data_IF_698330223420
#
_entry.id   IF_698330223420
#
_cell.length_a   1.000
_cell.length_b   1.000
_cell.length_c   1.000
_cell.angle_alpha   90.00
_cell.angle_beta   90.00
_cell.angle_gamma   90.00
#
_symmetry.space_group_name_H-M   'P 1'
#
loop_
_entity.id
_entity.type
_entity.pdbx_description
1 polymer ?
#
# COMPACT_ATOMS: atom_id res chain seq x y z
N UNK A 1 31.55 11.30 -65.39
CA UNK A 1 31.03 9.96 -65.08
C UNK A 1 32.17 8.64 -65.29
N UNK A 2 32.03 7.56 -64.62
CA UNK A 2 30.99 6.64 -63.62
C UNK A 2 31.85 6.32 -62.67
N UNK A 3 31.40 6.77 -61.13
CA UNK A 3 31.46 5.86 -60.19
C UNK A 3 31.99 4.76 -60.03
N UNK A 4 32.18 5.03 -58.37
CA UNK A 4 32.92 4.27 -57.87
C UNK A 4 32.24 2.53 -57.71
N UNK A 5 33.68 1.52 -58.03
CA UNK A 5 33.04 0.15 -57.57
C UNK A 5 32.40 -0.58 -55.98
N UNK A 6 31.55 -1.26 -56.31
CA UNK A 6 31.25 -2.33 -55.54
C UNK A 6 31.74 -2.93 -53.97
N UNK A 7 31.03 -3.50 -53.39
CA UNK A 7 31.20 -4.40 -52.50
C UNK A 7 31.82 -3.72 -50.90
N UNK A 8 31.00 -4.00 -49.96
CA UNK A 8 31.17 -4.95 -48.66
C UNK A 8 29.84 -4.79 -48.41
N UNK A 9 28.74 -5.92 -48.06
CA UNK A 9 28.61 -5.97 -47.52
C UNK A 9 28.70 -7.53 -46.03
N UNK A 10 27.93 -7.73 -44.45
CA UNK A 10 28.36 -8.61 -43.83
C UNK A 10 29.38 -7.79 -42.55
N UNK A 11 28.40 -7.59 -41.78
CA UNK A 11 29.15 -6.94 -40.62
C UNK A 11 29.04 -6.66 -39.02
N UNK A 12 27.31 -7.29 -38.90
CA UNK A 12 26.63 -7.40 -37.32
C UNK A 12 27.02 -8.58 -36.78
N UNK A 13 28.20 -8.16 -36.20
CA UNK A 13 28.66 -9.28 -35.07
C UNK A 13 28.46 -8.72 -33.50
N UNK A 14 27.30 -9.26 -32.93
CA UNK A 14 27.32 -8.70 -31.43
C UNK A 14 28.05 -8.65 -30.52
N UNK A 15 28.94 -7.75 -30.55
CA UNK A 15 29.62 -8.17 -28.99
C UNK A 15 28.92 -8.24 -27.73
N UNK A 16 28.22 -8.90 -27.26
CA UNK A 16 27.83 -9.02 -26.08
C UNK A 16 28.65 -9.45 -25.35
N UNK A 17 29.34 -8.57 -24.32
CA UNK A 17 30.33 -8.64 -22.87
C UNK A 17 30.28 -7.35 -22.52
N UNK A 18 28.71 -7.18 -21.56
CA UNK A 18 29.11 -5.76 -20.64
C UNK A 18 29.44 -6.63 -19.01
N UNK A 19 30.92 -7.11 -19.16
CA UNK A 19 31.72 -7.02 -18.08
C UNK A 19 30.74 -6.28 -16.64
N UNK A 20 30.41 -6.40 -15.44
CA UNK A 20 30.15 -6.03 -14.09
C UNK A 20 31.06 -5.78 -13.54
N UNK A 21 31.80 -4.57 -13.73
CA UNK A 21 33.47 -4.74 -12.26
C UNK A 21 33.04 -5.83 -11.33
N UNK A 22 33.22 -6.64 -10.44
CA UNK A 22 33.24 -6.89 -9.11
C UNK A 22 34.54 -5.67 -8.73
N UNK A 23 34.11 -5.36 -7.81
CA UNK A 23 35.18 -4.73 -7.28
C UNK A 23 35.06 -5.58 -5.61
N UNK A 24 36.95 -5.76 -5.75
CA UNK A 24 36.65 -6.80 -4.22
C UNK A 24 37.28 -5.14 -3.19
N UNK A 25 36.77 -5.50 -2.03
CA UNK A 25 37.33 -5.29 -0.46
C UNK A 25 37.97 -4.34 -0.69
N UNK A 26 37.45 -2.83 0.23
CA UNK A 26 38.07 -2.35 0.93
C UNK A 26 37.00 -2.10 2.05
N UNK A 27 37.19 -2.63 3.52
CA UNK A 27 37.15 -2.61 4.70
C UNK A 27 35.64 -2.99 5.48
N UNK A 28 35.55 -3.45 5.84
CA UNK A 28 34.15 -4.06 7.14
C UNK A 28 33.83 -2.55 7.93
N UNK A 29 32.98 -2.30 6.91
CA UNK A 29 32.43 -1.81 8.39
C UNK A 29 30.42 -1.70 8.71
N UNK A 30 30.47 -2.52 9.43
CA UNK A 30 28.82 -2.77 10.01
C UNK A 30 27.47 -2.35 9.43
N UNK A 31 26.98 -1.71 8.39
CA UNK A 31 25.88 -1.45 7.67
C UNK A 31 25.28 -2.70 7.33
N UNK A 32 24.84 -3.61 8.67
CA UNK A 32 23.59 -4.14 8.35
C UNK A 32 22.75 -3.44 7.44
N UNK A 33 22.22 -3.50 6.22
CA UNK A 33 21.52 -2.89 5.41
C UNK A 33 19.57 -3.65 5.92
N UNK A 34 19.78 -2.24 6.86
CA UNK A 34 18.48 -2.80 7.80
C UNK A 34 17.51 -2.97 6.84
N UNK A 35 16.66 -3.76 5.91
CA UNK A 35 15.67 -4.14 5.33
C UNK A 35 14.62 -2.66 5.51
N UNK A 36 14.15 -1.99 4.23
CA UNK A 36 13.52 -0.60 4.69
C UNK A 36 12.07 -1.13 5.11
N UNK A 37 12.05 -1.52 6.48
CA UNK A 37 10.67 -1.38 6.84
C UNK A 37 9.95 0.30 7.12
N UNK A 38 9.52 0.41 6.19
CA UNK A 38 8.70 1.49 5.73
C UNK A 38 7.70 1.64 6.53
N UNK A 39 7.12 0.90 7.22
CA UNK A 39 6.24 1.73 8.12
C UNK A 39 6.38 2.95 8.30
N UNK A 40 5.50 3.88 8.23
CA UNK A 40 5.49 5.30 8.36
C UNK A 40 4.26 5.22 9.73
N UNK A 41 4.88 6.50 10.86
CA UNK A 41 4.37 6.51 11.89
C UNK A 41 3.82 8.29 11.85
N UNK A 42 2.76 8.63 12.79
CA UNK A 42 2.75 9.97 12.83
C UNK A 42 1.25 10.48 13.31
N UNK A 43 1.15 11.59 13.42
CA UNK A 43 -0.43 12.52 13.56
C UNK A 43 -1.09 12.96 12.57
N UNK A 44 -2.17 11.99 12.79
CA UNK A 44 -3.34 12.98 11.93
C UNK A 44 -3.54 14.28 12.43
N UNK A 45 -4.26 15.30 11.79
CA UNK A 45 -4.08 16.77 12.10
C UNK A 45 -5.84 16.55 12.28
N UNK A 46 -6.43 17.10 13.26
CA UNK A 46 -7.86 17.34 13.55
C UNK A 46 -8.71 17.93 12.72
N UNK A 47 -8.21 18.23 11.71
CA UNK A 47 -9.48 18.70 10.43
C UNK A 47 -9.22 17.48 9.69
N UNK A 48 -8.12 16.69 9.45
CA UNK A 48 -8.75 15.49 8.25
C UNK A 48 -9.15 14.42 9.21
N UNK A 49 -8.88 14.29 10.79
CA UNK A 49 -9.24 13.05 11.97
C UNK A 49 -10.92 13.15 11.79
N UNK A 50 -11.24 14.71 11.91
CA UNK A 50 -12.94 14.58 11.73
C UNK A 50 -13.12 14.19 10.31
N UNK A 51 -12.68 14.45 9.59
CA UNK A 51 -13.20 14.16 7.94
C UNK A 51 -13.31 12.17 8.29
N UNK A 52 -12.28 11.66 8.64
CA UNK A 52 -11.61 10.50 8.90
C UNK A 52 -13.15 10.12 9.49
N UNK A 53 -13.43 10.20 10.65
CA UNK A 53 -14.53 9.93 11.82
C UNK A 53 -15.86 10.38 10.92
N UNK A 54 -16.07 11.08 10.60
CA UNK A 54 -17.53 11.51 9.78
C UNK A 54 -17.77 10.44 8.36
N UNK A 55 -16.20 10.54 7.47
CA UNK A 55 -16.46 9.89 6.13
C UNK A 55 -16.69 8.29 6.45
N UNK A 56 -16.43 7.51 7.81
CA UNK A 56 -16.31 6.07 7.40
C UNK A 56 -17.14 5.97 8.50
N UNK A 57 -17.82 6.45 8.94
CA UNK A 57 -18.79 6.50 10.68
C UNK A 57 -18.01 6.00 11.87
N UNK A 58 -16.66 6.22 12.10
CA UNK A 58 -16.12 5.89 13.10
C UNK A 58 -16.25 6.61 14.61
N UNK A 59 -16.85 6.27 15.39
CA UNK A 59 -17.53 7.21 16.36
C UNK A 59 -17.16 6.71 17.84
N UNK A 60 -17.31 5.24 18.48
CA UNK A 60 -16.55 5.04 19.92
C UNK A 60 -15.97 3.87 19.76
N UNK A 61 -15.23 3.27 18.56
CA UNK A 61 -14.39 2.48 18.65
C UNK A 61 -12.87 3.07 19.00
N UNK A 62 -11.80 2.59 19.84
CA UNK A 62 -11.06 3.43 20.31
C UNK A 62 -9.49 3.24 18.89
N UNK A 63 -9.69 2.00 18.32
CA UNK A 63 -8.59 2.04 16.97
C UNK A 63 -10.02 1.95 15.45
N UNK A 64 -9.00 2.41 14.68
CA UNK A 64 -9.38 2.33 13.22
C UNK A 64 -8.59 1.98 12.19
N UNK A 65 -8.73 0.69 11.93
CA UNK A 65 -8.02 -0.06 10.69
C UNK A 65 -8.73 0.09 9.09
N UNK A 66 -8.35 0.66 8.50
CA UNK A 66 -8.71 0.72 7.13
C UNK A 66 -8.01 0.24 6.45
N UNK A 67 -7.69 -0.95 5.77
CA UNK A 67 -7.58 -2.19 4.67
C UNK A 67 -7.43 -1.17 3.37
N UNK A 68 -6.81 -0.60 2.64
CA UNK A 68 -6.78 0.34 1.55
C UNK A 68 -6.56 -0.54 0.21
N UNK A 69 -7.40 -0.26 -0.71
CA UNK A 69 -7.04 -0.33 -1.98
C UNK A 69 -7.23 0.52 -2.80
N UNK A 70 -5.50 0.49 -3.49
CA UNK A 70 -5.25 2.13 -4.03
C UNK A 70 -5.75 1.82 -5.87
N UNK A 71 -5.37 2.64 -6.19
CA UNK A 71 -6.36 3.52 -7.68
C UNK A 71 -5.78 1.98 -8.44
N UNK A 72 -6.41 1.79 -9.29
CA UNK A 72 -6.14 0.66 -10.73
C UNK A 72 -5.38 1.02 -11.36
N UNK A 73 -4.72 2.24 -11.82
CA UNK A 73 -3.60 2.65 -12.50
C UNK A 73 -2.22 2.13 -11.26
N UNK A 74 -2.60 1.62 -10.36
CA UNK A 74 -1.18 1.36 -9.41
C UNK A 74 -1.09 0.08 -8.94
N UNK A 75 -2.06 -0.94 -10.12
CA UNK A 75 -2.33 -2.29 -10.14
C UNK A 75 -1.93 -2.90 -10.98
N UNK A 76 -1.40 -4.22 -10.68
CA UNK A 76 -1.81 -4.87 -12.25
C UNK A 76 -2.52 -5.99 -12.34
N UNK A 77 -3.95 -5.74 -11.34
CA UNK A 77 -4.84 -6.86 -11.51
C UNK A 77 -6.06 -5.43 -11.10
N UNK A 78 -7.56 -5.98 -11.80
CA UNK A 78 -8.83 -5.31 -11.03
C UNK A 78 -8.86 -4.99 -9.25
N UNK A 79 -8.58 -4.62 -8.99
CA UNK A 79 -8.54 -4.44 -7.31
C UNK A 79 -9.67 -3.75 -6.69
N UNK A 80 -10.80 -3.13 -7.46
CA UNK A 80 -11.71 -2.87 -7.28
C UNK A 80 -12.94 -4.09 -7.00
N UNK A 81 -12.80 -5.26 -7.35
CA UNK A 81 -13.72 -6.11 -7.09
C UNK A 81 -13.99 -6.76 -5.83
N UNK A 82 -15.00 -6.43 -5.29
CA UNK A 82 -15.87 -6.98 -3.46
C UNK A 82 -16.43 -8.67 -4.24
N UNK A 83 -16.06 -9.54 -3.43
CA UNK A 83 -16.18 -10.61 -3.60
C UNK A 83 -16.83 -11.68 -2.35
N UNK A 84 -17.22 -12.98 -2.48
CA UNK A 84 -17.79 -13.63 -1.35
C UNK A 84 -16.30 -14.21 -0.93
N UNK A 85 -15.27 -14.97 -1.74
CA UNK A 85 -13.98 -15.47 -1.08
C UNK A 85 -12.90 -14.37 -0.61
N UNK A 86 -13.04 -12.89 -1.35
CA UNK A 86 -12.92 -11.75 -0.74
C UNK A 86 -13.09 -11.34 0.56
N UNK A 87 -14.30 -11.56 1.27
CA UNK A 87 -14.90 -11.17 2.11
C UNK A 87 -14.35 -12.32 3.34
N UNK A 88 -14.58 -13.52 2.97
CA UNK A 88 -13.95 -14.82 3.58
C UNK A 88 -12.47 -14.86 3.95
N UNK A 89 -11.72 -14.42 2.66
CA UNK A 89 -10.14 -14.25 3.27
C UNK A 89 -10.08 -13.01 4.45
N UNK A 90 -10.58 -11.90 4.40
CA UNK A 90 -10.33 -11.41 4.96
C UNK A 90 -11.12 -10.92 6.73
N UNK A 91 -12.04 -11.94 6.74
CA UNK A 91 -12.54 -12.58 8.50
C UNK A 91 -11.44 -13.63 8.56
N UNK A 92 -10.75 -14.31 7.74
CA UNK A 92 -9.57 -15.06 8.39
C UNK A 92 -8.66 -14.33 8.57
N UNK A 93 -8.39 -13.45 7.65
CA UNK A 93 -6.61 -12.82 8.05
C UNK A 93 -6.90 -11.48 9.30
N UNK A 94 -8.13 -11.21 10.28
CA UNK A 94 -8.68 -10.99 10.84
C UNK A 94 -8.53 -11.82 12.29
N UNK A 95 -8.70 -13.32 12.10
CA UNK A 95 -9.57 -14.23 13.01
C UNK A 95 -8.23 -13.98 14.30
N UNK A 96 -7.29 -13.99 14.44
CA UNK A 96 -5.96 -14.31 15.33
C UNK A 96 -5.56 -13.03 15.47
N UNK A 97 -6.16 -11.89 15.36
CA UNK A 97 -5.64 -10.32 15.94
C UNK A 97 -6.68 -9.74 16.45
N UNK A 98 -6.42 -9.33 17.80
CA UNK A 98 -7.10 -8.50 18.65
C UNK A 98 -7.88 -7.71 18.32
N UNK A 99 -8.75 -7.46 17.88
CA UNK A 99 -9.64 -6.29 17.69
C UNK A 99 -10.54 -6.10 18.10
N UNK A 100 -10.78 -5.90 19.48
CA UNK A 100 -11.70 -5.36 21.07
C UNK A 100 -11.54 -3.96 20.31
N UNK A 101 -12.62 -3.70 20.30
CA UNK A 101 -12.83 -1.96 20.68
C UNK A 101 -12.38 -1.69 19.26
N UNK A 102 -12.65 -1.70 18.17
CA UNK A 102 -11.98 -1.45 16.73
C UNK A 102 -12.52 -1.81 15.60
N UNK A 103 -12.59 -0.75 14.96
CA UNK A 103 -13.81 -0.48 13.58
C UNK A 103 -12.72 -0.77 12.39
N UNK A 104 -13.10 -2.02 11.65
CA UNK A 104 -12.11 -2.72 10.28
C UNK A 104 -12.60 -2.60 9.24
N UNK A 105 -12.64 -1.71 8.56
CA UNK A 105 -13.16 -1.54 7.39
C UNK A 105 -12.13 -1.44 6.21
N UNK A 106 -12.83 -1.60 4.64
CA UNK A 106 -12.09 -2.02 3.41
C UNK A 106 -12.60 -0.29 3.06
N UNK A 107 -11.58 0.33 2.15
CA UNK A 107 -11.66 1.64 1.73
C UNK A 107 -11.15 2.01 0.11
N UNK A 108 -12.03 1.62 -0.85
CA UNK A 108 -11.17 1.47 -2.33
C UNK A 108 -11.17 3.02 -3.03
N UNK A 109 -9.77 3.12 -3.48
CA UNK A 109 -9.61 4.22 -4.21
C UNK A 109 -10.48 4.54 -5.26
N UNK A 110 -11.27 3.83 -5.98
CA UNK A 110 -11.77 3.62 -7.43
C UNK A 110 -13.68 2.84 -6.76
N UNK A 111 -13.85 3.32 -5.60
CA UNK A 111 -15.17 2.65 -5.30
C UNK A 111 -16.29 3.61 -6.15
N UNK A 112 -16.27 4.43 -6.58
CA UNK A 112 -17.26 5.21 -6.89
C UNK A 112 -17.68 4.07 -8.39
N UNK A 113 -16.55 3.44 -8.89
CA UNK A 113 -17.45 2.54 -9.96
C UNK A 113 -17.61 1.29 -9.77
N UNK A 114 -17.86 1.18 -8.34
CA UNK A 114 -18.57 -0.10 -7.80
C UNK A 114 -19.43 0.31 -6.98
N UNK A 115 -20.16 1.38 -6.72
CA UNK A 115 -21.61 1.58 -5.43
C UNK A 115 -22.00 1.04 -4.93
N UNK A 116 -22.89 0.28 -5.95
CA UNK A 116 -23.77 -0.89 -5.74
C UNK A 116 -23.16 -1.65 -4.75
N UNK A 117 -21.43 -2.13 -4.68
CA UNK A 117 -21.12 -3.27 -3.75
C UNK A 117 -20.99 -2.71 -2.34
N UNK A 118 -20.54 -0.55 -2.31
CA UNK A 118 -20.18 -0.71 -0.74
C UNK A 118 -21.62 -0.69 0.18
N UNK A 119 -21.27 -0.72 0.95
CA UNK A 119 -22.23 -1.04 2.24
C UNK A 119 -22.65 -0.05 3.07
N UNK A 120 -21.43 1.18 3.13
CA UNK A 120 -20.98 1.93 4.05
C UNK A 120 -20.73 1.48 5.34
N UNK A 121 -20.60 0.01 5.83
CA UNK A 121 -20.46 -0.48 6.91
C UNK A 121 -19.24 -1.33 6.82
N UNK A 122 -18.61 -1.73 6.02
CA UNK A 122 -17.11 -2.33 5.73
C UNK A 122 -16.83 -2.37 4.96
N UNK A 123 -17.57 -1.88 3.53
CA UNK A 123 -16.74 -1.34 2.10
C UNK A 123 -17.32 0.40 1.73
N UNK A 124 -15.97 0.87 1.90
CA UNK A 124 -16.26 2.32 1.62
C UNK A 124 -15.68 2.92 0.39
N UNK A 125 -15.86 4.00 -0.48
CA UNK A 125 -15.33 4.74 -1.31
C UNK A 125 -14.24 5.90 -0.83
N UNK A 126 -13.16 5.79 -0.78
CA UNK A 126 -12.08 7.14 -0.54
C UNK A 126 -12.89 8.51 -1.59
N UNK A 127 -13.61 9.07 -0.37
CA UNK A 127 -14.54 10.27 -0.31
C UNK A 127 -13.55 11.09 -0.62
N UNK A 128 -13.37 12.04 -1.85
CA UNK A 128 -12.44 12.97 -2.23
C UNK A 128 -10.98 12.85 -2.59
N UNK A 129 -10.43 11.48 -2.90
CA UNK A 129 -8.92 11.10 -2.03
C UNK A 129 -8.41 11.62 -1.39
N UNK A 130 -9.29 11.40 0.27
CA UNK A 130 -8.63 11.89 1.23
C UNK A 130 -7.51 11.05 1.60
N UNK A 131 -7.96 9.47 1.51
CA UNK A 131 -7.08 8.76 1.99
C UNK A 131 -5.98 8.58 0.93
N UNK A 132 -5.91 8.63 0.03
CA UNK A 132 -4.92 8.45 -1.15
C UNK A 132 -3.81 9.53 -0.89
N UNK A 133 -4.42 11.41 -0.72
CA UNK A 133 -3.42 12.20 -1.09
C UNK A 133 -2.98 12.55 0.40
N UNK A 134 -3.45 11.84 1.65
CA UNK A 134 -2.96 12.16 2.44
C UNK A 134 -1.80 10.86 2.86
N UNK A 135 -2.20 9.57 2.61
CA UNK A 135 -1.63 8.44 3.43
C UNK A 135 -0.77 7.69 1.92
N UNK A 136 -1.65 7.41 1.08
CA UNK A 136 -1.38 6.31 0.05
C UNK A 136 -0.54 6.71 -1.25
N UNK A 137 0.10 7.95 -1.18
CA UNK A 137 0.34 8.51 -2.70
C UNK A 137 1.79 8.03 -2.74
N UNK A 138 2.42 7.50 -2.03
CA UNK A 138 3.95 7.90 -1.63
C UNK A 138 4.59 6.62 -2.28
N UNK A 139 3.93 5.43 -2.85
CA UNK A 139 4.61 4.38 -2.93
C UNK A 139 3.31 3.66 -3.91
N UNK A 140 3.49 2.84 -5.20
CA UNK A 140 3.07 2.30 -6.10
C UNK A 140 2.67 0.61 -5.57
N UNK A 141 1.66 0.80 -4.63
CA UNK A 141 1.17 -0.31 -4.68
C UNK A 141 -0.30 -1.19 -5.00
N UNK A 142 -0.59 -2.11 -4.42
CA UNK A 142 -2.04 -2.22 -5.00
C UNK A 142 -2.87 -2.52 -3.34
N UNK A 143 -2.00 -2.60 -2.50
CA UNK A 143 -3.07 -2.45 -1.03
C UNK A 143 -2.31 -1.63 0.09
N UNK A 144 -2.55 -0.84 0.97
CA UNK A 144 -2.31 -0.12 2.10
C UNK A 144 -2.99 -0.87 3.17
N UNK A 145 -2.13 -0.75 4.90
CA UNK A 145 -3.38 -0.04 5.34
C UNK A 145 -3.05 0.58 6.45
N UNK A 146 -3.89 1.32 6.76
CA UNK A 146 -3.87 2.84 8.08
C UNK A 146 -4.35 1.72 9.27
N UNK A 147 -3.52 2.37 10.19
CA UNK A 147 -4.03 1.97 12.10
C UNK A 147 -3.97 3.22 12.50
N UNK A 148 -5.36 3.57 12.93
CA UNK A 148 -5.18 4.80 13.54
C UNK A 148 -6.04 4.94 14.79
N UNK A 149 -5.56 5.88 16.19
CA UNK A 149 -6.29 5.54 17.52
C UNK A 149 -6.98 6.82 17.40
N UNK A 150 -8.39 6.94 18.01
CA UNK A 150 -9.23 8.29 18.30
C UNK A 150 -8.21 9.43 18.73
N UNK A 151 -7.01 9.12 18.66
CA UNK A 151 -6.44 10.75 19.56
C UNK A 151 -5.52 11.36 17.72
N UNK A 152 -5.54 10.73 16.70
CA UNK A 152 -5.12 10.43 15.39
C UNK A 152 -3.56 10.16 15.41
N UNK A 153 -2.60 8.99 16.66
CA UNK A 153 -1.99 8.66 15.79
C UNK A 153 -1.93 7.66 15.43
N UNK A 154 -1.10 6.93 14.07
CA UNK A 154 -1.06 6.20 13.40
C UNK A 154 0.00 5.40 13.11
N UNK A 155 -0.49 4.26 12.35
CA UNK A 155 0.91 3.81 11.34
C UNK A 155 0.27 3.15 10.56
N UNK A 156 1.13 2.91 9.03
CA UNK A 156 0.54 3.31 7.94
C UNK A 156 1.62 2.25 6.96
N UNK A 157 1.47 1.54 5.90
CA UNK A 157 2.02 0.56 5.15
C UNK A 157 1.64 0.44 4.02
N UNK A 158 2.53 0.70 2.91
CA UNK A 158 2.06 0.53 1.19
C UNK A 158 2.19 -0.43 0.39
N UNK A 159 1.96 -2.01 0.47
CA UNK A 159 2.36 -2.93 -0.31
C UNK A 159 1.57 -4.37 0.92
N UNK A 160 1.86 -5.32 0.29
CA UNK A 160 1.37 -6.46 1.47
C UNK A 160 1.58 -6.43 3.03
N UNK A 161 1.11 -6.18 3.44
CA UNK A 161 1.28 -6.71 5.08
C UNK A 161 0.39 -8.01 5.82
N UNK A 162 0.71 -8.09 6.89
CA UNK A 162 0.94 -9.54 7.57
C UNK A 162 -0.03 -9.08 8.85
N UNK A 163 -0.78 -10.53 9.34
CA UNK A 163 -1.49 -10.43 10.53
C UNK A 163 -0.79 -10.11 11.85
N UNK A 164 0.70 -9.84 12.05
CA UNK A 164 1.59 -9.89 12.94
C UNK A 164 1.68 -8.39 12.71
N UNK A 165 2.25 -7.73 11.27
CA UNK A 165 2.21 -6.50 11.41
C UNK A 165 1.14 -5.51 12.01
N UNK A 166 -0.48 -5.83 11.63
CA UNK A 166 -1.16 -5.48 11.96
C UNK A 166 -1.70 -5.11 13.42
N UNK A 167 -1.70 -6.53 14.07
CA UNK A 167 -1.50 -6.58 15.54
C UNK A 167 -0.29 -5.89 16.18
N UNK A 168 0.65 -5.78 15.30
CA UNK A 168 1.94 -4.68 15.82
C UNK A 168 1.07 -2.82 16.07
N UNK A 169 1.02 -3.10 15.14
CA UNK A 169 0.26 -1.37 15.07
C UNK A 169 -1.12 -1.48 15.93
N UNK A 170 -1.83 -1.84 16.27
CA UNK A 170 -3.06 -1.91 16.87
C UNK A 170 -2.50 -1.83 18.47
N UNK A 171 -1.25 -3.13 19.00
CA UNK A 171 -0.63 -2.96 19.99
C UNK A 171 0.29 -1.89 20.33
N UNK A 172 0.73 -1.12 19.65
CA UNK A 172 1.33 0.15 20.01
C UNK A 172 -0.03 1.58 20.22
N UNK A 173 -0.51 1.77 19.21
CA UNK A 173 -1.69 2.55 19.31
C UNK A 173 -2.48 2.59 20.79
N UNK A 174 -2.73 1.29 21.40
CA UNK A 174 -3.44 1.22 22.80
C UNK A 174 -2.77 1.71 23.91
N UNK A 175 -1.32 2.01 23.58
CA UNK A 175 -0.47 2.28 24.67
C UNK A 175 -0.44 3.49 25.45
#
# INVERSE_FOLDING_TARGET
MKKIILQTLLGILTISCSSTKVVDNVEANNLKEQAVNANFAGKVDSQHLNLIKQYYHWQDEEILIINYKQPISSCHFDNNTITSKGKKWWKDFYSDINTANTLNIQVLANGEKVKNKLDDLNFFDDKNDLLLNNFFNRKRSCFGVLVVNKNGDYFQYNGHYSERQVGAFIENLRK
#
